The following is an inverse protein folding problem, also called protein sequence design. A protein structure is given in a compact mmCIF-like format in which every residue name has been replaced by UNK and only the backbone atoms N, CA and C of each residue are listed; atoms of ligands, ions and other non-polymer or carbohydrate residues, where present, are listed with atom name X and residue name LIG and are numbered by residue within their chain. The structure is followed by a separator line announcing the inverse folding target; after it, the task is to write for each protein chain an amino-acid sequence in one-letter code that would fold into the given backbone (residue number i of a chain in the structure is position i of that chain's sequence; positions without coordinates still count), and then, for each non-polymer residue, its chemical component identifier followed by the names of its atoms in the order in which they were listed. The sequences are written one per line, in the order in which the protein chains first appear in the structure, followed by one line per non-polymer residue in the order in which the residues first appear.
data_IF_207924861313
#
_entry.id   IF_207924861313
#
_cell.length_a   1.000
_cell.length_b   1.000
_cell.length_c   1.000
_cell.angle_alpha   90.00
_cell.angle_beta   90.00
_cell.angle_gamma   90.00
#
_symmetry.space_group_name_H-M   'P 1'
#
loop_
_entity.id
_entity.type
_entity.pdbx_description
1 polymer ?
#
# COMPACT_ATOMS: atom_id res chain seq x y z
N UNK A 1 44.75 27.17 6.69
CA UNK A 1 43.15 28.38 6.62
C UNK A 1 43.22 29.96 5.91
N UNK A 2 43.16 30.19 5.13
CA UNK A 2 43.19 31.73 5.00
C UNK A 2 43.01 32.81 5.92
N UNK A 3 43.33 33.95 6.34
CA UNK A 3 43.09 34.71 7.95
C UNK A 3 41.42 35.05 7.16
N UNK A 4 40.88 35.29 6.03
CA UNK A 4 40.12 35.85 5.47
C UNK A 4 38.45 34.70 5.73
N UNK A 5 38.85 33.26 5.79
CA UNK A 5 38.39 32.19 6.29
C UNK A 5 38.02 32.07 7.64
N UNK A 6 38.79 32.18 8.62
CA UNK A 6 38.54 32.24 10.00
C UNK A 6 37.42 32.87 10.98
N UNK A 7 37.48 34.13 9.99
CA UNK A 7 36.62 35.35 10.65
C UNK A 7 35.16 34.53 10.47
N UNK A 8 34.66 33.97 9.17
CA UNK A 8 33.07 33.83 9.43
C UNK A 8 32.81 32.24 10.41
N UNK A 9 34.58 31.61 10.62
CA UNK A 9 34.32 30.25 11.08
C UNK A 9 33.99 31.06 12.98
N UNK A 10 35.51 31.37 13.31
CA UNK A 10 35.09 32.08 14.88
C UNK A 10 33.64 32.78 14.95
N UNK A 11 33.31 33.47 13.73
CA UNK A 11 32.16 34.15 14.24
C UNK A 11 30.67 33.12 14.18
N UNK A 12 30.81 32.32 13.92
CA UNK A 12 30.07 30.29 13.40
C UNK A 12 30.19 29.70 14.89
N UNK A 13 31.48 29.58 15.44
CA UNK A 13 31.44 29.33 16.05
C UNK A 13 31.16 30.34 17.52
N UNK A 14 31.20 31.28 17.36
CA UNK A 14 30.66 32.40 18.45
C UNK A 14 28.81 32.06 18.70
N UNK A 15 28.29 32.33 17.75
CA UNK A 15 27.30 32.38 17.36
C UNK A 15 26.27 30.85 18.11
N UNK A 16 26.62 30.15 18.23
CA UNK A 16 26.13 29.06 18.56
C UNK A 16 26.09 28.81 20.18
N UNK A 17 27.20 28.85 20.99
CA UNK A 17 27.11 29.32 22.60
C UNK A 17 25.85 30.70 22.81
N UNK A 18 26.03 31.75 21.72
CA UNK A 18 24.62 32.57 22.14
C UNK A 18 23.48 32.44 21.68
N UNK A 19 23.25 31.34 20.92
CA UNK A 19 22.18 31.15 20.67
C UNK A 19 21.73 30.42 22.09
N UNK A 20 22.06 29.04 22.70
CA UNK A 20 22.11 28.67 23.71
C UNK A 20 21.65 29.68 24.80
N UNK A 21 22.69 30.51 25.08
CA UNK A 21 22.11 31.91 26.21
C UNK A 21 20.83 32.32 26.02
N UNK A 22 21.01 32.55 24.88
CA UNK A 22 19.94 33.56 24.09
C UNK A 22 18.18 32.14 24.49
N UNK A 23 18.20 31.19 24.80
CA UNK A 23 17.39 30.28 24.29
C UNK A 23 16.62 30.13 25.76
N UNK A 24 17.87 29.54 27.08
CA UNK A 24 17.85 29.62 28.39
C UNK A 24 17.26 30.31 29.24
N UNK A 25 17.85 32.02 28.46
CA UNK A 25 17.19 33.45 29.21
C UNK A 25 16.05 33.96 29.02
N UNK A 26 15.59 33.58 27.67
CA UNK A 26 14.19 34.58 27.59
C UNK A 26 13.14 33.23 26.81
N UNK A 27 13.78 32.72 26.64
CA UNK A 27 12.64 31.54 25.96
C UNK A 27 12.31 30.74 26.43
N UNK A 28 13.11 29.57 27.46
CA UNK A 28 12.46 28.68 27.98
C UNK A 28 12.01 29.43 29.12
N UNK A 29 11.91 30.09 30.00
CA UNK A 29 10.55 31.09 31.06
C UNK A 29 9.29 31.07 30.49
N UNK A 30 10.00 31.46 29.10
CA UNK A 30 7.99 31.50 27.89
C UNK A 30 7.57 30.17 28.29
N UNK A 31 8.32 28.89 27.84
CA UNK A 31 7.55 27.91 27.14
C UNK A 31 7.39 26.88 28.54
N UNK A 32 6.71 26.83 29.55
CA UNK A 32 6.97 25.23 30.98
C UNK A 32 6.89 24.48 29.47
N UNK A 33 7.85 23.29 29.93
CA UNK A 33 8.30 22.00 29.72
C UNK A 33 6.63 21.54 30.14
N UNK A 34 5.59 20.86 28.84
CA UNK A 34 4.63 20.11 28.93
C UNK A 34 4.96 19.25 29.73
N UNK A 35 4.15 19.00 30.50
CA UNK A 35 4.11 18.02 31.98
C UNK A 35 3.79 16.27 31.58
N UNK A 36 4.62 15.40 31.46
CA UNK A 36 4.21 14.12 30.74
C UNK A 36 3.65 13.45 31.49
N UNK A 37 2.62 12.99 30.70
CA UNK A 37 1.35 12.40 31.24
C UNK A 37 1.61 10.85 31.59
N UNK A 38 0.86 10.66 32.85
CA UNK A 38 1.36 9.54 33.96
C UNK A 38 1.40 8.07 32.60
N UNK A 39 2.34 7.43 32.26
CA UNK A 39 2.15 6.02 31.68
C UNK A 39 1.20 5.21 32.64
N UNK A 40 0.47 4.55 31.90
CA UNK A 40 -0.76 3.31 31.85
C UNK A 40 0.06 2.08 32.39
N UNK A 41 0.26 1.92 33.48
CA UNK A 41 0.51 1.18 33.69
C UNK A 41 -0.32 -0.32 33.44
N UNK A 42 0.44 -1.87 32.90
CA UNK A 42 -0.35 -2.72 32.77
C UNK A 42 -0.74 -3.13 33.75
N UNK A 43 -2.09 -3.61 33.95
CA UNK A 43 -2.45 -4.54 35.42
C UNK A 43 -1.30 -6.23 35.50
N UNK A 44 -1.34 -6.12 36.59
CA UNK A 44 -0.80 -7.16 37.32
C UNK A 44 -1.30 -8.30 36.74
N UNK A 45 -0.14 -9.58 36.43
CA UNK A 45 -0.69 -11.26 36.25
C UNK A 45 -1.48 -11.39 37.64
N UNK A 46 -2.50 -12.03 36.95
CA UNK A 46 -3.51 -13.10 38.17
C UNK A 46 -2.56 -14.39 38.23
N UNK A 47 -2.42 -15.15 39.48
CA UNK A 47 -1.90 -16.29 39.50
C UNK A 47 -2.96 -17.15 38.86
N UNK A 48 -3.15 -18.65 37.99
CA UNK A 48 -3.59 -19.31 37.58
C UNK A 48 -3.01 -20.55 38.54
N UNK A 49 -3.77 -21.48 39.44
CA UNK A 49 -3.56 -22.48 40.30
C UNK A 49 -3.11 -23.91 39.34
N UNK A 50 -1.81 -24.59 39.27
CA UNK A 50 -1.82 -25.67 38.28
C UNK A 50 -2.81 -26.47 39.54
N UNK A 51 -3.45 -27.17 38.63
CA UNK A 51 -4.37 -28.05 39.00
C UNK A 51 -4.31 -29.64 37.84
N UNK A 52 -3.13 -30.36 37.81
CA UNK A 52 -3.06 -31.56 37.69
C UNK A 52 -4.39 -32.27 37.78
N UNK A 53 -5.03 -32.27 36.03
CA UNK A 53 -5.95 -33.71 35.82
C UNK A 53 -5.46 -34.44 34.63
N UNK A 54 -5.04 -35.51 35.17
CA UNK A 54 -4.65 -36.49 33.84
C UNK A 54 -6.03 -37.16 33.48
N UNK A 55 -6.38 -36.43 32.43
CA UNK A 55 -7.45 -37.03 31.50
C UNK A 55 -7.10 -37.66 30.27
N UNK A 56 -6.31 -38.89 29.83
CA UNK A 56 -6.57 -39.87 28.74
C UNK A 56 -6.65 -38.97 27.38
N UNK A 57 -5.50 -39.31 26.77
CA UNK A 57 -5.27 -39.07 25.67
C UNK A 57 -5.85 -40.06 24.43
N UNK A 58 -7.12 -39.62 24.61
CA UNK A 58 -8.24 -40.07 22.95
C UNK A 58 -7.24 -39.92 21.96
N UNK A 59 -6.86 -40.98 21.32
CA UNK A 59 -6.36 -40.84 19.79
C UNK A 59 -7.63 -40.28 18.64
N UNK A 60 -7.70 -38.80 18.83
CA UNK A 60 -8.18 -38.88 17.56
C UNK A 60 -7.92 -39.37 15.79
N UNK A 61 -8.46 -39.83 15.43
CA UNK A 61 -8.36 -40.26 14.03
C UNK A 61 -8.16 -39.32 13.23
N UNK A 62 -6.94 -39.05 11.94
CA UNK A 62 -6.90 -38.23 11.06
C UNK A 62 -7.79 -37.69 10.33
N UNK A 63 -8.83 -37.41 10.82
CA UNK A 63 -9.50 -36.10 9.83
C UNK A 63 -9.12 -35.90 8.78
N UNK A 64 -9.17 -36.86 7.46
CA UNK A 64 -8.46 -36.38 6.03
C UNK A 64 -9.37 -34.79 5.91
N UNK A 65 -8.77 -33.95 5.84
CA UNK A 65 -9.49 -32.81 4.89
C UNK A 65 -9.36 -32.80 3.80
N UNK A 66 -10.63 -32.77 3.35
CA UNK A 66 -10.74 -32.80 2.12
C UNK A 66 -10.12 -31.87 1.27
N UNK A 67 -9.58 -32.42 -0.06
CA UNK A 67 -8.88 -31.51 -0.86
C UNK A 67 -9.58 -30.42 -1.52
N UNK A 68 -9.59 -29.40 -0.65
CA UNK A 68 -9.96 -28.06 -1.34
C UNK A 68 -9.40 -27.72 -2.50
N UNK A 69 -11.25 -28.09 -3.43
CA UNK A 69 -10.55 -27.92 -5.25
C UNK A 69 -9.79 -26.78 -5.65
N UNK A 70 -9.17 -27.15 -5.89
CA UNK A 70 -7.71 -26.00 -6.37
C UNK A 70 -8.32 -25.93 -7.88
N UNK A 71 -9.31 -24.54 -7.60
CA UNK A 71 -9.54 -23.96 -9.00
C UNK A 71 -8.53 -23.95 -10.02
N UNK A 72 -8.39 -24.55 -11.14
CA UNK A 72 -6.84 -24.32 -11.99
C UNK A 72 -6.74 -23.17 -12.16
N UNK A 73 -5.40 -22.26 -12.29
CA UNK A 73 -5.07 -20.82 -12.23
C UNK A 73 -5.49 -20.31 -13.94
N UNK A 74 -7.05 -19.51 -13.31
CA UNK A 74 -7.45 -18.53 -14.41
C UNK A 74 -6.19 -18.32 -15.78
N UNK A 75 -6.27 -18.56 -16.66
CA UNK A 75 -5.40 -17.83 -17.75
C UNK A 75 -5.18 -16.22 -18.12
N UNK A 76 -4.43 -15.69 -17.76
CA UNK A 76 -4.35 -14.34 -17.52
C UNK A 76 -4.51 -13.81 -18.66
N UNK A 77 -6.04 -12.67 -18.99
CA UNK A 77 -5.89 -12.00 -19.93
C UNK A 77 -5.53 -10.51 -19.80
N UNK A 78 -4.98 -9.96 -20.59
CA UNK A 78 -4.54 -8.69 -20.21
C UNK A 78 -5.50 -7.20 -21.54
N UNK A 79 -5.89 -6.21 -20.96
CA UNK A 79 -6.31 -5.04 -21.37
C UNK A 79 -5.72 -3.94 -21.65
N UNK A 80 -5.68 -2.66 -22.44
CA UNK A 80 -5.13 -2.08 -22.40
C UNK A 80 -6.03 -1.05 -22.46
N UNK A 81 -5.55 0.65 -21.60
CA UNK A 81 -6.07 1.53 -21.51
C UNK A 81 -5.31 2.70 -21.58
N UNK A 82 -5.47 3.66 -23.06
CA UNK A 82 -3.96 4.24 -23.34
C UNK A 82 -4.55 6.06 -23.26
N UNK A 83 -3.82 6.82 -23.43
CA UNK A 83 -4.12 8.17 -23.50
C UNK A 83 -3.22 8.85 -24.11
N UNK A 84 -3.23 9.82 -24.16
CA UNK A 84 -1.40 10.80 -24.82
C UNK A 84 -0.45 10.98 -23.54
N UNK A 85 -0.68 10.39 -22.84
CA UNK A 85 0.33 11.05 -21.33
C UNK A 85 0.45 9.17 -20.60
N UNK A 86 -0.57 8.53 -20.57
CA UNK A 86 0.52 6.99 -19.97
C UNK A 86 -0.77 5.76 -20.70
N UNK A 87 -0.25 4.89 -20.69
CA UNK A 87 -0.40 3.62 -21.11
C UNK A 87 -0.70 2.48 -20.26
N UNK A 88 -1.61 1.89 -19.91
CA UNK A 88 -1.99 0.91 -18.54
C UNK A 88 -2.00 -0.44 -19.58
N UNK A 89 -1.36 -1.18 -18.92
CA UNK A 89 -1.84 -2.75 -18.75
C UNK A 89 -2.46 -3.08 -17.62
N UNK A 90 -3.44 -3.88 -17.93
CA UNK A 90 -4.58 -4.48 -16.41
C UNK A 90 -5.29 -5.85 -17.31
N UNK A 91 -4.89 -6.18 -15.98
CA UNK A 91 -4.73 -8.12 -15.64
C UNK A 91 -5.93 -8.88 -15.39
N UNK A 92 -6.95 -9.43 -15.77
CA UNK A 92 -7.55 -10.37 -15.40
C UNK A 92 -7.26 -10.72 -14.12
N UNK A 93 -5.80 -11.17 -13.77
CA UNK A 93 -5.73 -11.57 -11.93
C UNK A 93 -5.38 -10.57 -11.50
N UNK A 94 -6.53 -10.38 -10.38
CA UNK A 94 -6.88 -9.17 -9.69
C UNK A 94 -7.42 -8.55 -9.65
N UNK A 95 -7.78 -8.10 -11.23
CA UNK A 95 -8.91 -7.23 -12.18
C UNK A 95 -8.41 -5.67 -11.48
N UNK A 96 -7.14 -5.46 -12.04
CA UNK A 96 -6.24 -4.29 -11.87
C UNK A 96 -5.05 -4.02 -12.83
N UNK A 97 -4.26 -2.96 -12.39
CA UNK A 97 -3.15 -2.63 -12.90
C UNK A 97 -1.92 -3.48 -13.10
N UNK A 98 -1.38 -3.98 -14.05
CA UNK A 98 -0.40 -4.85 -13.95
C UNK A 98 1.05 -3.61 -14.55
N UNK A 99 0.79 -2.80 -15.23
CA UNK A 99 1.85 -1.66 -15.57
C UNK A 99 1.25 -0.78 -16.05
N UNK A 100 1.80 0.70 -16.07
CA UNK A 100 1.73 1.73 -15.87
C UNK A 100 2.75 2.50 -17.03
N UNK A 101 2.59 2.41 -17.90
CA UNK A 101 3.67 3.14 -18.59
C UNK A 101 3.66 4.97 -19.05
N UNK A 102 4.47 5.76 -18.30
CA UNK A 102 4.60 7.28 -18.03
C UNK A 102 4.58 7.78 -19.48
N UNK A 103 4.41 8.14 -20.75
CA UNK A 103 4.92 8.12 -22.21
C UNK A 103 5.81 9.67 -22.19
N UNK A 104 5.57 10.67 -21.39
CA UNK A 104 5.56 12.00 -21.30
C UNK A 104 7.40 11.77 -20.64
N UNK A 105 7.72 10.79 -19.46
CA UNK A 105 9.22 10.55 -18.68
C UNK A 105 9.47 9.63 -19.02
N UNK A 106 11.04 10.14 -19.52
CA UNK A 106 12.11 8.90 -19.70
C UNK A 106 12.59 8.10 -18.13
N UNK A 107 12.52 6.65 -18.70
CA UNK A 107 13.25 5.89 -17.20
C UNK A 107 14.70 7.08 -16.86
N UNK A 108 15.49 7.16 -17.68
CA UNK A 108 17.12 7.75 -17.56
C UNK A 108 17.14 9.41 -17.97
N UNK A 109 17.96 10.08 -17.64
CA UNK A 109 18.24 11.14 -17.65
C UNK A 109 19.08 11.47 -19.91
N UNK A 110 18.68 10.77 -20.36
CA UNK A 110 19.07 10.29 -21.67
C UNK A 110 18.21 11.27 -22.70
N UNK A 111 18.78 11.53 -23.68
CA UNK A 111 17.43 11.70 -24.99
C UNK A 111 16.97 10.71 -25.73
N UNK A 112 17.29 9.48 -25.80
CA UNK A 112 16.96 8.26 -26.25
C UNK A 112 16.22 7.39 -25.28
N UNK A 113 16.23 7.66 -23.77
CA UNK A 113 15.58 6.60 -22.72
C UNK A 113 14.13 6.32 -23.45
N UNK A 114 14.03 4.98 -22.91
CA UNK A 114 12.54 4.62 -22.58
C UNK A 114 12.02 5.27 -21.81
N UNK A 115 10.80 5.38 -21.76
CA UNK A 115 9.75 5.91 -21.14
C UNK A 115 9.63 4.87 -19.60
N UNK A 116 9.37 5.75 -18.67
CA UNK A 116 9.24 4.95 -17.12
C UNK A 116 8.01 4.28 -17.38
N UNK A 117 7.93 2.78 -16.29
CA UNK A 117 7.55 2.14 -16.59
C UNK A 117 7.20 1.69 -14.64
N UNK A 118 5.77 1.99 -14.15
CA UNK A 118 5.59 1.41 -13.05
C UNK A 118 4.91 -0.22 -13.20
N UNK A 119 5.63 -1.18 -12.46
CA UNK A 119 5.71 -2.79 -12.78
C UNK A 119 5.13 -2.89 -11.75
N UNK A 120 4.32 -3.74 -11.69
CA UNK A 120 2.77 -4.22 -10.88
C UNK A 120 2.83 -5.44 -10.68
N UNK A 121 4.06 -6.26 -11.80
CA UNK A 121 3.59 -7.80 -12.58
C UNK A 121 3.61 -8.67 -10.93
N UNK A 122 4.23 -8.39 -10.29
CA UNK A 122 4.38 -9.01 -8.63
C UNK A 122 3.53 -9.35 -7.73
N UNK A 123 2.43 -8.43 -8.22
CA UNK A 123 1.17 -7.98 -7.34
C UNK A 123 0.77 -6.98 -7.72
N UNK A 124 -0.44 -7.35 -8.50
CA UNK A 124 -1.18 -6.26 -9.19
C UNK A 124 -1.90 -5.18 -8.88
N UNK A 125 -1.37 -4.03 -8.61
CA UNK A 125 -2.25 -2.75 -8.32
C UNK A 125 -3.88 -3.01 -8.45
N UNK A 126 -4.91 -2.60 -7.16
CA UNK A 126 -5.93 -2.45 -7.12
C UNK A 126 -6.77 -3.56 -6.50
N UNK A 127 -5.60 -4.86 -6.65
CA UNK A 127 -6.51 -5.75 -6.65
C UNK A 127 -7.02 -5.98 -4.73
N UNK A 128 -8.49 -6.48 -4.62
CA UNK A 128 -8.81 -6.88 -3.58
C UNK A 128 -7.89 -7.61 -2.61
N UNK A 129 -8.30 -7.47 -1.27
CA UNK A 129 -8.23 -8.39 -0.05
C UNK A 129 -9.31 -8.13 0.79
N UNK A 130 -9.56 -9.61 1.17
CA UNK A 130 -10.69 -9.73 2.00
C UNK A 130 -12.03 -10.36 1.40
N UNK A 131 -12.01 -10.30 0.40
CA UNK A 131 -13.62 -10.74 -0.32
C UNK A 131 -13.29 -12.12 -0.95
N UNK A 132 -13.68 -13.32 -0.31
CA UNK A 132 -13.82 -14.56 -1.25
C UNK A 132 -14.15 -14.11 -3.00
N UNK A 133 -13.49 -14.85 -3.59
CA UNK A 133 -13.39 -15.26 -4.68
C UNK A 133 -13.10 -13.66 -5.61
N UNK A 134 -12.55 -12.73 -5.11
CA UNK A 134 -11.67 -11.56 -5.79
C UNK A 134 -10.62 -11.22 -4.85
N UNK A 135 -9.27 -11.30 -5.19
CA UNK A 135 -8.15 -10.95 -4.60
C UNK A 135 -7.18 -10.85 -5.69
N UNK A 136 -5.76 -10.84 -5.48
CA UNK A 136 -4.70 -10.34 -6.56
C UNK A 136 -4.43 -12.02 -7.01
N UNK A 137 -4.88 -13.13 -6.63
CA UNK A 137 -4.61 -14.05 -7.48
C UNK A 137 -5.86 -14.84 -8.16
N UNK A 138 -6.54 -13.92 -8.27
CA UNK A 138 -8.39 -14.31 -8.20
C UNK A 138 -8.60 -14.21 -10.05
N UNK A 139 -8.84 -15.04 -11.09
CA UNK A 139 -9.27 -14.62 -12.62
C UNK A 139 -10.60 -13.55 -12.33
N UNK A 140 -10.75 -12.63 -12.98
CA UNK A 140 -11.88 -12.06 -13.35
C UNK A 140 -12.23 -12.18 -14.95
N UNK A 141 -13.84 -11.66 -15.24
CA UNK A 141 -13.80 -11.69 -16.75
C UNK A 141 -13.20 -10.33 -17.10
N UNK A 142 -12.31 -9.73 -18.47
CA UNK A 142 -12.18 -8.26 -18.62
C UNK A 142 -12.37 -8.22 -19.78
N UNK A 143 -13.26 -6.87 -20.58
CA UNK A 143 -13.61 -6.40 -21.00
C UNK A 143 -12.84 -5.15 -21.63
N UNK A 144 -12.37 -4.59 -22.94
CA UNK A 144 -12.27 -3.26 -23.35
C UNK A 144 -13.52 -2.79 -23.82
N UNK A 145 -13.88 -1.33 -23.76
CA UNK A 145 -14.97 -0.96 -24.01
C UNK A 145 -14.14 0.71 -24.86
N UNK A 146 -13.49 0.53 -25.94
CA UNK A 146 -13.02 2.42 -26.32
C UNK A 146 -12.75 2.87 -25.03
N UNK A 147 -12.96 3.49 -24.19
CA UNK A 147 -12.31 4.66 -22.91
C UNK A 147 -12.10 4.48 -21.78
N UNK A 148 -12.59 2.76 -22.07
CA UNK A 148 -12.79 2.21 -20.45
C UNK A 148 -12.32 0.68 -20.27
N UNK A 149 -12.03 -0.49 -19.34
CA UNK A 149 -11.92 -1.43 -19.50
C UNK A 149 -12.84 -1.98 -18.14
N UNK A 150 -13.69 -2.77 -18.48
CA UNK A 150 -14.71 -3.33 -17.09
C UNK A 150 -14.59 -4.48 -16.79
N UNK A 151 -14.24 -5.08 -15.66
CA UNK A 151 -13.88 -6.29 -14.78
C UNK A 151 -14.71 -6.87 -14.14
N UNK A 152 -15.81 -8.15 -14.74
CA UNK A 152 -16.81 -8.79 -13.82
C UNK A 152 -16.29 -10.45 -13.64
N UNK A 153 -17.06 -10.22 -12.31
CA UNK A 153 -17.13 -12.21 -11.66
C UNK A 153 -18.17 -12.38 -10.87
N UNK A 154 -19.04 -12.91 -10.97
CA UNK A 154 -20.22 -13.63 -10.42
C UNK A 154 -20.11 -14.75 -8.92
N UNK A 155 -19.31 -14.37 -7.42
CA UNK A 155 -19.21 -14.29 -6.62
C UNK A 155 -20.24 -15.88 -6.13
N UNK A 156 -19.95 -16.44 -4.89
CA UNK A 156 -20.11 -17.60 -4.58
C UNK A 156 -21.79 -17.78 -4.16
N UNK A 157 -22.04 -16.30 -3.99
CA UNK A 157 -23.61 -16.17 -2.94
C UNK A 157 -24.28 -15.41 -4.18
N UNK A 158 -23.97 -15.77 -5.60
CA UNK A 158 -25.06 -15.01 -6.77
C UNK A 158 -24.77 -13.62 -6.81
N UNK A 159 -23.61 -12.50 -5.64
CA UNK A 159 -23.41 -11.38 -5.91
C UNK A 159 -22.36 -11.14 -7.08
N UNK A 160 -22.74 -10.22 -8.08
CA UNK A 160 -22.13 -9.72 -9.34
C UNK A 160 -21.02 -8.83 -9.13
N UNK A 161 -19.87 -9.14 -8.92
CA UNK A 161 -18.80 -7.68 -9.07
C UNK A 161 -18.41 -7.38 -10.59
N UNK A 162 -18.29 -5.50 -10.20
CA UNK A 162 -18.10 -4.95 -11.78
C UNK A 162 -17.31 -3.90 -11.00
N UNK A 163 -16.21 -4.15 -11.43
CA UNK A 163 -15.17 -2.85 -11.62
C UNK A 163 -15.05 -2.28 -13.40
N UNK A 164 -14.97 -0.66 -13.17
CA UNK A 164 -15.00 -0.01 -14.42
C UNK A 164 -13.84 0.77 -13.98
N UNK A 165 -12.78 1.32 -14.94
CA UNK A 165 -11.18 1.49 -14.99
C UNK A 165 -11.84 2.64 -16.05
N UNK A 166 -11.67 3.98 -16.39
CA UNK A 166 -11.41 4.95 -17.05
C UNK A 166 -10.28 6.15 -17.06
N UNK A 167 -9.88 6.60 -17.84
CA UNK A 167 -9.30 7.98 -17.66
C UNK A 167 -10.52 8.93 -16.92
N UNK A 168 -10.10 10.04 -16.38
CA UNK A 168 -10.90 11.19 -16.23
C UNK A 168 -10.20 12.15 -16.59
N UNK A 169 -9.05 12.51 -16.81
CA UNK A 169 -8.33 13.29 -16.96
C UNK A 169 -6.57 12.96 -17.52
N UNK A 170 -5.80 13.42 -18.22
CA UNK A 170 -4.37 13.16 -17.91
C UNK A 170 -3.88 11.67 -17.15
N UNK A 171 -3.25 12.06 -16.22
CA UNK A 171 -3.21 10.48 -15.11
C UNK A 171 -4.18 10.33 -13.81
N UNK A 172 -5.19 11.17 -14.19
CA UNK A 172 -6.18 10.34 -12.95
C UNK A 172 -7.33 9.37 -13.54
N UNK A 173 -7.53 8.84 -13.12
CA UNK A 173 -8.38 7.48 -13.26
C UNK A 173 -9.30 7.43 -11.84
N UNK A 174 -10.44 7.30 -12.80
CA UNK A 174 -11.74 6.95 -12.10
C UNK A 174 -11.96 5.45 -11.85
N UNK A 175 -11.67 4.70 -10.63
CA UNK A 175 -12.64 3.55 -10.68
C UNK A 175 -13.78 3.46 -9.88
N UNK A 176 -14.66 2.41 -10.50
CA UNK A 176 -15.84 2.04 -9.89
C UNK A 176 -16.12 1.16 -9.61
N UNK A 177 -16.29 0.42 -7.95
CA UNK A 177 -16.59 -0.87 -8.17
C UNK A 177 -18.66 -0.82 -7.65
N UNK A 178 -18.86 -1.96 -8.19
CA UNK A 178 -20.09 -2.40 -7.87
C UNK A 178 -20.33 -3.61 -7.66
N UNK A 179 -21.18 -4.31 -6.09
CA UNK A 179 -21.57 -4.89 -5.70
C UNK A 179 -23.27 -5.07 -5.87
N UNK A 180 -23.39 -6.05 -7.07
CA UNK A 180 -24.94 -6.30 -7.52
C UNK A 180 -25.38 -7.67 -6.63
N UNK A 181 -26.40 -7.34 -5.97
CA UNK A 181 -27.21 -8.26 -5.23
C UNK A 181 -28.44 -8.68 -5.73
N UNK A 182 -29.08 -9.58 -6.76
CA UNK A 182 -29.57 -9.45 -7.16
C UNK A 182 -30.86 -10.32 -6.30
N UNK A 183 -30.28 -11.06 -5.43
CA UNK A 183 -31.12 -11.93 -4.24
C UNK A 183 -32.21 -11.62 -3.16
N UNK A 184 -32.99 -11.92 -2.56
CA UNK A 184 -34.05 -11.80 -1.38
C UNK A 184 -33.11 -11.98 -0.12
N UNK A 185 -32.12 -12.43 -0.21
CA UNK A 185 -31.16 -12.44 1.32
C UNK A 185 -30.20 -10.99 1.08
N UNK A 186 -30.28 -10.69 2.36
CA UNK A 186 -29.50 -9.48 2.63
C UNK A 186 -28.14 -9.96 2.74
N UNK A 187 -27.24 -9.26 1.61
CA UNK A 187 -25.45 -9.75 1.34
C UNK A 187 -24.85 -8.85 2.69
N UNK A 188 -24.21 -8.92 3.65
CA UNK A 188 -23.43 -8.22 4.14
C UNK A 188 -22.14 -8.72 3.66
N UNK A 189 -21.36 -7.12 3.29
CA UNK A 189 -20.33 -6.97 2.84
C UNK A 189 -18.95 -7.27 3.74
N UNK A 190 -18.08 -7.78 3.23
CA UNK A 190 -17.08 -8.66 4.25
C UNK A 190 -16.05 -7.34 4.70
N UNK A 191 -14.91 -7.17 5.43
CA UNK A 191 -14.10 -5.99 5.32
C UNK A 191 -13.22 -5.98 4.13
N UNK A 192 -12.85 -5.36 3.65
CA UNK A 192 -11.68 -5.46 2.54
C UNK A 192 -10.80 -4.40 2.38
N UNK A 193 -9.75 -4.71 1.71
CA UNK A 193 -8.60 -3.58 1.94
C UNK A 193 -8.61 -3.42 0.01
N UNK A 194 -7.96 -2.01 -0.56
CA UNK A 194 -7.62 -2.24 -1.85
C UNK A 194 -5.97 -2.10 -1.46
N UNK A 195 -5.48 -2.76 -2.25
CA UNK A 195 -4.28 -2.99 -2.55
C UNK A 195 -3.65 -2.11 -3.31
N UNK A 196 -2.19 -0.87 -3.15
CA UNK A 196 -1.85 -0.26 -4.25
C UNK A 196 -0.65 -1.34 -4.87
N UNK A 197 -0.52 -2.17 -4.66
CA UNK A 197 0.23 -3.07 -5.07
C UNK A 197 1.96 -3.10 -5.28
N UNK A 198 2.36 -4.37 -5.20
CA UNK A 198 4.22 -4.18 -4.91
C UNK A 198 4.84 -3.13 -6.56
N UNK A 199 5.32 -2.44 -6.41
CA UNK A 199 5.94 -1.77 -7.85
C UNK A 199 7.42 -1.94 -7.35
N UNK A 200 7.93 -2.73 -8.65
CA UNK A 200 9.18 -3.02 -8.97
C UNK A 200 9.98 -1.98 -8.99
N UNK A 201 11.33 -1.95 -8.66
CA UNK A 201 12.19 -0.69 -9.03
C UNK A 201 12.37 -0.40 -10.19
N UNK A 202 12.33 0.62 -10.73
CA UNK A 202 13.43 0.86 -11.86
C UNK A 202 14.58 -0.01 -11.97
N UNK A 203 15.30 -0.11 -13.30
CA UNK A 203 16.66 -0.32 -13.28
C UNK A 203 17.73 0.43 -12.74
N UNK A 204 17.70 1.51 -12.54
CA UNK A 204 19.13 2.27 -12.24
C UNK A 204 18.88 2.49 -10.63
N UNK A 205 17.95 2.02 -9.88
CA UNK A 205 17.17 2.30 -8.33
C UNK A 205 17.85 1.49 -7.59
N UNK A 206 19.00 1.48 -7.21
CA UNK A 206 19.66 0.89 -6.37
C UNK A 206 19.31 0.77 -4.85
N UNK A 207 19.01 -0.40 -4.25
CA UNK A 207 18.94 -1.03 -3.23
C UNK A 207 19.44 -0.45 -2.13
N UNK A 208 18.96 0.53 -1.43
CA UNK A 208 19.87 0.71 -0.10
C UNK A 208 19.27 0.26 0.98
N UNK A 209 19.93 -1.04 1.39
CA UNK A 209 19.37 -2.21 2.19
C UNK A 209 19.19 -1.12 3.65
N UNK A 210 18.47 -1.14 4.47
CA UNK A 210 18.24 -0.18 5.89
C UNK A 210 18.32 1.33 5.78
N UNK A 211 17.54 1.78 4.79
CA UNK A 211 16.75 3.08 4.81
C UNK A 211 15.22 2.85 4.46
N UNK A 212 14.41 2.50 4.95
CA UNK A 212 12.81 2.82 4.85
C UNK A 212 12.72 3.60 4.44
N UNK A 213 12.53 4.54 3.28
CA UNK A 213 12.31 5.91 2.50
C UNK A 213 10.95 5.55 2.79
N UNK A 214 10.18 6.17 3.86
CA UNK A 214 9.05 6.42 4.21
C UNK A 214 7.84 7.49 2.85
N UNK A 215 7.29 6.74 2.12
CA UNK A 215 6.58 7.74 1.27
C UNK A 215 6.30 9.18 1.22
N UNK A 216 6.22 9.96 0.62
CA UNK A 216 5.35 11.06 0.45
C UNK A 216 4.14 11.72 1.46
N UNK A 217 3.38 10.42 1.44
CA UNK A 217 2.63 10.73 2.58
C UNK A 217 2.73 10.54 3.92
N UNK A 218 4.13 10.62 4.62
CA UNK A 218 4.40 10.67 5.89
C UNK A 218 4.75 12.08 6.33
N UNK A 219 3.73 12.73 5.48
CA UNK A 219 3.52 13.53 6.13
C UNK A 219 3.05 14.22 7.71
N UNK A 220 3.42 14.10 8.75
CA UNK A 220 2.48 14.40 9.86
C UNK A 220 2.90 16.07 10.16
N UNK A 221 2.05 16.61 10.20
CA UNK A 221 2.09 17.68 10.43
C UNK A 221 2.50 18.03 11.80
N UNK A 222 3.63 18.91 11.93
CA UNK A 222 4.27 19.28 13.39
C UNK A 222 3.51 19.75 13.48
N UNK A 223 2.33 19.34 14.63
CA UNK A 223 1.48 20.46 15.11
C UNK A 223 0.13 19.86 15.71
N UNK A 224 0.61 19.03 16.81
CA UNK A 224 -0.04 18.21 18.14
C UNK A 224 -0.11 19.00 19.20
#
# INVERSE_FOLDING_TARGET
MNKKDLIPVILLALLIPLWMFIDRTFIAPKYPAKTPVPVEQPAADAPVTATANDTALTEAEPVAQAPIPVEPPAEEQLAFLENDKVLLELSSLGGGIKTATMLEYPELNEKESPPVVLDFSDSTALAYEGINGIGALQGLNIEAQGDRVIFSKTLADGIVFERTIAFTNDYLLAVRDRFINSGSTSWKMPSARILTGRMRNPADMKTMKGISILGVDSYTPAGG
#
